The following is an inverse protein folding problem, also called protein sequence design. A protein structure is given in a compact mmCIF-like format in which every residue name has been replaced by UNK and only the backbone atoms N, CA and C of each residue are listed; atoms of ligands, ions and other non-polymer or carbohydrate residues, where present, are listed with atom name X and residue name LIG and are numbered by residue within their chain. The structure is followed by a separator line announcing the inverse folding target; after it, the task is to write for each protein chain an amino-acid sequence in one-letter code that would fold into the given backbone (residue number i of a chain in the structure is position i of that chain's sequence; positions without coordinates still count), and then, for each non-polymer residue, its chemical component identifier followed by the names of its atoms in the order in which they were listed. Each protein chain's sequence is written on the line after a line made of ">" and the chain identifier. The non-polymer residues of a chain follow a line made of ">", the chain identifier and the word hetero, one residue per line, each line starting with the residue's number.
data_IF_453300284221
#
_entry.id   IF_453300284221
#
_cell.length_a   1.000
_cell.length_b   1.000
_cell.length_c   1.000
_cell.angle_alpha   90.00
_cell.angle_beta   90.00
_cell.angle_gamma   90.00
#
_symmetry.space_group_name_H-M   'P 1'
#
loop_
_entity.id
_entity.type
_entity.pdbx_description
1 polymer ?
#
# COMPACT_ATOMS: atom_id res chain seq x y z
N UNK A 1 15.91 10.38 2.97
CA UNK A 1 14.49 9.65 2.92
C UNK A 1 14.45 9.87 4.92
N UNK A 2 13.46 10.88 4.82
CA UNK A 2 12.72 10.94 6.43
C UNK A 2 11.97 9.80 6.56
N UNK A 3 12.28 9.73 7.91
CA UNK A 3 11.23 8.18 8.27
C UNK A 3 10.52 8.41 9.76
N UNK A 4 9.66 8.41 10.30
CA UNK A 4 9.28 8.70 11.44
C UNK A 4 7.56 8.09 11.55
N UNK A 5 7.01 7.79 12.87
CA UNK A 5 6.04 7.28 13.39
C UNK A 5 5.00 8.03 12.91
N UNK A 6 4.26 7.23 12.54
CA UNK A 6 2.24 7.80 12.04
C UNK A 6 1.74 8.24 13.32
N UNK A 7 1.01 9.27 13.06
CA UNK A 7 -0.06 9.36 14.19
C UNK A 7 -1.42 8.87 14.03
N UNK A 8 -2.26 8.45 15.26
CA UNK A 8 -3.15 7.84 15.00
C UNK A 8 -4.25 8.29 13.89
N UNK A 9 -4.63 9.83 13.87
CA UNK A 9 -5.20 10.66 13.11
C UNK A 9 -5.20 10.04 11.70
N UNK A 10 -3.75 9.58 10.79
CA UNK A 10 -3.47 9.34 9.95
C UNK A 10 -3.74 8.06 9.62
N UNK A 11 -3.12 7.23 10.49
CA UNK A 11 -3.70 5.58 10.88
C UNK A 11 -5.22 5.93 10.20
N UNK A 12 -5.86 6.29 11.14
CA UNK A 12 -7.61 6.08 11.06
C UNK A 12 -7.82 6.97 9.66
N UNK A 13 -7.10 7.87 8.77
CA UNK A 13 -7.60 8.21 7.57
C UNK A 13 -7.45 7.50 6.66
N UNK A 14 -6.16 6.78 6.46
CA UNK A 14 -5.64 5.79 6.05
C UNK A 14 -6.13 4.71 5.80
N UNK A 15 -6.78 3.72 6.69
CA UNK A 15 -8.10 3.19 6.02
C UNK A 15 -9.28 3.42 5.79
N UNK A 16 -9.60 4.63 6.17
CA UNK A 16 -10.82 4.73 5.38
C UNK A 16 -10.73 4.95 3.65
N UNK A 17 -9.62 5.31 3.47
CA UNK A 17 -9.35 5.93 1.71
C UNK A 17 -8.69 4.65 1.28
N UNK A 18 -8.21 3.61 2.04
CA UNK A 18 -8.20 1.90 1.24
C UNK A 18 -9.40 1.80 0.77
N UNK A 19 -9.47 0.84 -0.10
CA UNK A 19 -10.93 -0.58 0.12
C UNK A 19 -10.80 -1.46 0.89
N UNK A 20 -11.63 -2.09 1.10
CA UNK A 20 -11.95 -2.73 2.46
C UNK A 20 -10.72 -4.04 1.95
N UNK A 21 -10.67 -4.48 0.88
CA UNK A 21 -9.47 -5.36 0.89
C UNK A 21 -8.40 -5.34 1.21
N UNK A 22 -7.72 -3.83 1.02
CA UNK A 22 -6.25 -3.67 1.89
C UNK A 22 -6.25 -3.21 3.35
N UNK A 23 -7.63 -2.98 3.63
CA UNK A 23 -7.41 -3.06 5.21
C UNK A 23 -6.79 -3.45 5.64
N UNK A 24 -7.14 -5.18 5.33
CA UNK A 24 -6.41 -6.05 6.21
C UNK A 24 -5.02 -6.05 6.11
N UNK A 25 -4.16 -5.52 5.87
CA UNK A 25 -2.61 -5.12 5.51
C UNK A 25 -2.04 -4.25 6.82
N UNK A 26 -2.92 -3.84 7.18
CA UNK A 26 -2.79 -2.64 8.17
C UNK A 26 -3.55 -3.93 9.61
N UNK A 27 -2.47 -3.89 10.67
CA UNK A 27 -3.30 -4.68 11.47
C UNK A 27 -3.75 -3.71 12.66
N UNK A 28 -4.35 -4.46 13.53
CA UNK A 28 -4.85 -3.71 14.73
C UNK A 28 -4.01 -3.19 15.42
N UNK A 29 -2.97 -3.65 15.83
CA UNK A 29 -1.58 -3.10 16.27
C UNK A 29 -0.62 -3.68 15.63
N UNK A 30 0.84 -2.84 15.26
CA UNK A 30 1.45 -2.56 15.18
C UNK A 30 2.04 -1.15 14.98
N UNK A 31 3.59 -1.04 14.58
CA UNK A 31 4.57 -0.31 14.51
C UNK A 31 4.20 0.61 12.96
N UNK A 32 3.43 1.64 12.69
CA UNK A 32 3.01 2.15 11.47
C UNK A 32 4.16 3.89 11.57
N UNK A 33 4.62 3.29 10.44
CA UNK A 33 5.85 4.46 9.87
C UNK A 33 5.59 5.12 8.85
N UNK A 34 6.28 6.24 8.47
CA UNK A 34 5.52 6.92 7.24
C UNK A 34 7.12 7.85 6.99
N UNK A 35 7.43 6.89 5.79
CA UNK A 35 8.90 7.71 4.54
C UNK A 35 8.66 8.31 3.90
N UNK A 36 9.44 9.31 3.73
CA UNK A 36 9.47 10.59 2.60
C UNK A 36 10.11 10.87 1.97
N UNK A 37 10.63 10.73 0.69
CA UNK A 37 11.83 11.31 -0.10
C UNK A 37 11.24 11.64 -1.51
N UNK A 38 12.05 12.56 -1.67
CA UNK A 38 11.53 13.61 -2.69
C UNK A 38 10.18 13.55 -3.06
N UNK A 39 9.06 13.67 -3.72
CA UNK A 39 7.54 13.50 -3.85
C UNK A 39 7.20 12.46 -3.55
N UNK A 40 7.66 11.68 -2.89
CA UNK A 40 6.72 9.79 -2.65
C UNK A 40 6.84 9.97 -1.25
N UNK A 41 5.83 9.23 -1.12
CA UNK A 41 5.32 9.04 0.62
C UNK A 41 4.93 7.70 0.61
N UNK A 42 5.89 6.69 1.91
CA UNK A 42 5.70 5.25 1.78
C UNK A 42 4.95 4.97 3.33
N UNK A 43 4.00 4.25 3.27
CA UNK A 43 3.54 3.39 4.65
C UNK A 43 4.25 2.09 4.72
N UNK A 44 4.87 2.37 5.57
CA UNK A 44 5.66 1.01 6.62
C UNK A 44 4.84 0.86 7.25
N UNK A 45 4.73 -0.73 7.36
CA UNK A 45 4.05 -1.38 8.73
C UNK A 45 5.12 -2.26 9.37
N UNK A 46 5.35 -2.13 10.43
CA UNK A 46 6.28 -3.48 10.75
C UNK A 46 7.71 -3.84 10.09
N UNK A 47 8.12 -3.09 10.00
CA UNK A 47 9.65 -2.92 8.73
C UNK A 47 9.34 -2.87 7.24
N UNK A 48 8.23 -3.21 6.64
CA UNK A 48 7.76 -3.51 5.71
C UNK A 48 6.83 -2.73 4.89
N UNK A 49 7.10 -2.44 3.65
CA UNK A 49 7.10 -1.02 2.39
C UNK A 49 5.42 -2.02 2.03
N UNK A 50 4.26 -1.16 2.57
CA UNK A 50 3.05 -2.15 2.43
C UNK A 50 2.23 -0.95 1.52
N UNK A 51 2.62 -0.03 1.45
CA UNK A 51 1.58 1.33 0.81
C UNK A 51 3.15 2.32 -0.03
N UNK A 52 2.51 2.93 -0.98
CA UNK A 52 2.89 4.17 -1.32
C UNK A 52 1.82 5.04 -2.14
N UNK A 53 2.16 6.63 -1.62
CA UNK A 53 1.12 7.35 -1.93
C UNK A 53 1.34 7.64 -3.42
N UNK A 54 0.29 7.81 -4.44
CA UNK A 54 0.58 8.27 -6.22
C UNK A 54 -0.34 8.91 -6.08
N UNK A 55 -0.33 10.40 -6.60
CA UNK A 55 -1.37 11.73 -6.45
C UNK A 55 -2.27 11.55 -4.78
N UNK A 56 -3.65 11.22 -5.04
CA UNK A 56 -4.06 11.28 -4.05
C UNK A 56 -4.22 10.09 -3.00
N UNK A 57 -4.20 8.73 -4.18
CA UNK A 57 -4.05 7.28 -3.46
C UNK A 57 -3.26 6.97 -2.32
N UNK A 58 -3.46 5.49 -1.77
CA UNK A 58 -2.17 4.86 -1.41
C UNK A 58 -2.31 3.56 -2.32
N UNK A 59 -1.66 3.20 -3.33
CA UNK A 59 -1.48 2.11 -3.73
C UNK A 59 -0.81 1.14 -3.20
N UNK A 60 -1.06 -0.10 -2.58
CA UNK A 60 -0.01 -1.51 -2.48
C UNK A 60 0.97 -1.73 -2.90
N UNK A 61 2.04 -1.73 -2.14
CA UNK A 61 3.18 -2.25 -2.82
C UNK A 61 3.29 -4.02 -3.75
N UNK A 62 3.41 -4.50 -4.57
CA UNK A 62 2.89 -5.79 -5.26
C UNK A 62 3.51 -6.80 -4.31
N UNK A 63 4.52 -6.48 -3.28
CA UNK A 63 4.40 -7.45 -2.13
C UNK A 63 3.30 -7.38 -1.04
N UNK A 64 3.01 -6.54 -0.89
CA UNK A 64 1.77 -6.57 -0.05
C UNK A 64 0.22 -6.89 -0.98
N UNK A 65 -0.08 -6.51 -1.99
CA UNK A 65 -0.85 -7.31 -2.57
C UNK A 65 -0.89 -8.59 -3.17
N UNK A 66 -0.49 -9.44 -2.85
CA UNK A 66 0.33 -10.29 -2.96
C UNK A 66 0.17 -11.77 -1.30
N UNK A 67 -0.17 -10.65 -0.42
CA UNK A 67 -0.55 -11.68 0.77
C UNK A 67 -2.01 -11.48 1.36
N UNK A 68 -3.06 -10.89 0.49
CA UNK A 68 -4.48 -10.99 0.42
C UNK A 68 -5.00 -11.61 -0.58
N UNK A 69 -6.21 -11.77 -0.38
CA UNK A 69 -7.22 -12.35 -1.91
C UNK A 69 -7.67 -11.67 -2.00
N UNK A 70 -7.18 -11.37 -3.62
CA UNK A 70 -8.12 -9.90 -4.83
C UNK A 70 -8.76 -10.53 -5.12
N UNK A 71 -10.37 -10.21 -4.66
CA UNK A 71 -11.27 -10.80 -4.88
C UNK A 71 -12.29 -9.87 -5.58
N UNK A 72 -11.35 -8.28 -5.30
CA UNK A 72 -12.33 -7.25 -5.87
C UNK A 72 -11.16 -6.57 -6.93
N UNK A 73 -12.03 -5.38 -7.99
CA UNK A 73 -10.93 -4.50 -8.49
C UNK A 73 -9.50 -4.73 -9.08
N UNK A 74 -10.11 -6.22 -10.04
CA UNK A 74 -8.81 -6.80 -10.76
C UNK A 74 -9.18 -7.08 -11.58
N UNK A 75 -7.97 -7.30 -13.09
CA UNK A 75 -8.20 -7.29 -14.16
C UNK A 75 -7.47 -9.01 -14.31
N UNK A 76 -8.04 -9.53 -14.77
CA UNK A 76 -7.43 -10.79 -16.01
C UNK A 76 -7.02 -10.54 -17.06
N UNK A 77 -5.35 -10.65 -17.42
CA UNK A 77 -5.14 -10.49 -18.69
C UNK A 77 -4.93 -11.81 -18.96
N UNK A 78 -4.77 -11.94 -20.62
CA UNK A 78 -4.04 -13.09 -21.29
C UNK A 78 -2.57 -12.86 -21.23
N UNK A 79 -1.75 -13.73 -21.23
CA UNK A 79 -0.32 -14.27 -21.27
C UNK A 79 0.25 -13.33 -22.15
N UNK A 80 -0.42 -12.99 -23.30
CA UNK A 80 0.52 -12.58 -24.38
C UNK A 80 0.68 -10.94 -23.71
N UNK A 81 -0.18 -10.32 -23.18
CA UNK A 81 0.10 -9.01 -22.59
C UNK A 81 1.17 -9.01 -21.61
N UNK A 82 1.52 -9.93 -20.49
CA UNK A 82 2.25 -10.06 -19.66
C UNK A 82 3.60 -9.12 -19.82
N UNK A 83 4.78 -9.54 -21.08
CA UNK A 83 5.81 -8.96 -21.31
C UNK A 83 5.57 -7.26 -21.36
N UNK A 84 4.21 -7.14 -21.26
CA UNK A 84 3.90 -5.50 -21.62
C UNK A 84 3.61 -4.70 -21.06
N UNK A 85 3.34 -5.37 -19.50
CA UNK A 85 2.55 -4.85 -18.17
C UNK A 85 4.56 -4.75 -17.19
N UNK A 86 5.11 -5.55 -17.63
CA UNK A 86 6.16 -6.07 -16.75
C UNK A 86 7.71 -5.19 -17.10
N UNK A 87 7.55 -4.44 -18.83
CA UNK A 87 8.73 -3.96 -19.31
C UNK A 87 8.37 -2.36 -18.54
#
# INVERSE_FOLDING_TARGET
>A
MKRYFARKDFIAKLKNELPENFRELIPKKGKVEIAEQDDRVFVIVDGEVLFFKHGEEYIPSLKAALKIEINQSYVVVDKGAIPYIVS
#
